data_IF_858958070302
#
_entry.id   IF_858958070302
#
_cell.length_a   1.000
_cell.length_b   1.000
_cell.length_c   1.000
_cell.angle_alpha   90.00
_cell.angle_beta   90.00
_cell.angle_gamma   90.00
#
_symmetry.space_group_name_H-M   'P 1'
#
loop_
_entity.id
_entity.type
_entity.pdbx_description
1 polymer ?
#
# COMPACT_ATOMS: atom_id res chain seq x y z
N UNK A 1 -16.82 13.71 -70.92
CA UNK A 1 -16.92 12.47 -69.80
C UNK A 1 -16.50 12.41 -68.35
N UNK A 2 -16.68 13.10 -67.84
CA UNK A 2 -16.14 12.72 -65.97
C UNK A 2 -17.53 13.13 -65.53
N UNK A 3 -18.06 11.78 -64.96
CA UNK A 3 -18.94 11.96 -63.70
C UNK A 3 -18.48 11.53 -62.59
N UNK A 4 -18.71 12.59 -61.52
CA UNK A 4 -18.56 12.52 -59.75
C UNK A 4 -18.90 11.27 -59.23
N UNK A 5 -17.95 10.90 -58.37
CA UNK A 5 -17.96 9.81 -57.29
C UNK A 5 -17.69 10.39 -56.38
N UNK A 6 -17.54 11.42 -55.84
CA UNK A 6 -16.75 12.45 -54.66
C UNK A 6 -17.66 12.47 -53.50
N UNK A 7 -19.41 12.14 -53.52
CA UNK A 7 -20.18 13.12 -52.91
C UNK A 7 -20.84 11.81 -51.66
N UNK A 8 -20.50 10.67 -51.65
CA UNK A 8 -21.00 9.83 -50.75
C UNK A 8 -20.39 9.47 -49.47
N UNK A 9 -19.52 9.45 -50.04
CA UNK A 9 -18.43 9.12 -48.79
C UNK A 9 -18.43 10.02 -47.40
N UNK A 10 -18.60 11.41 -47.46
CA UNK A 10 -18.68 12.24 -46.77
C UNK A 10 -19.86 12.27 -45.15
N UNK A 11 -20.65 12.17 -45.83
CA UNK A 11 -22.45 11.92 -45.22
C UNK A 11 -22.21 10.79 -44.45
N UNK A 12 -21.35 9.66 -44.49
CA UNK A 12 -21.49 8.58 -43.58
C UNK A 12 -20.63 8.61 -42.54
N UNK A 13 -20.11 10.32 -41.60
CA UNK A 13 -19.57 10.90 -40.86
C UNK A 13 -20.14 11.44 -39.68
N UNK A 14 -21.28 11.60 -40.22
CA UNK A 14 -22.36 12.34 -39.16
C UNK A 14 -23.54 11.47 -38.75
N UNK A 15 -23.39 10.43 -38.91
CA UNK A 15 -24.22 9.67 -38.17
C UNK A 15 -23.85 8.97 -36.85
N UNK A 16 -22.85 8.90 -36.37
CA UNK A 16 -22.28 8.23 -35.37
C UNK A 16 -22.09 9.15 -34.12
N UNK A 17 -22.89 9.97 -33.90
CA UNK A 17 -23.60 10.74 -32.21
C UNK A 17 -24.19 9.51 -31.86
N UNK A 18 -24.11 8.55 -31.66
CA UNK A 18 -24.59 7.64 -30.45
C UNK A 18 -24.84 8.26 -29.26
N UNK A 19 -25.86 9.08 -29.22
CA UNK A 19 -26.08 9.57 -27.60
C UNK A 19 -25.68 8.87 -26.55
N UNK A 20 -24.53 9.16 -25.64
CA UNK A 20 -24.11 7.93 -24.57
C UNK A 20 -25.29 7.80 -23.96
N UNK A 21 -26.31 6.70 -24.48
CA UNK A 21 -27.08 6.45 -23.04
C UNK A 21 -26.30 5.82 -21.93
N UNK A 22 -26.69 6.81 -20.99
CA UNK A 22 -26.25 6.79 -19.52
C UNK A 22 -26.91 5.48 -19.47
N UNK A 23 -26.56 4.32 -19.34
CA UNK A 23 -26.82 3.28 -18.63
C UNK A 23 -26.63 3.35 -17.23
N UNK A 24 -28.18 3.49 -16.88
CA UNK A 24 -27.81 3.06 -15.19
C UNK A 24 -26.85 2.43 -14.12
N UNK A 25 -25.61 2.90 -14.21
CA UNK A 25 -25.15 1.54 -13.43
C UNK A 25 -25.51 1.18 -11.68
N UNK A 26 -26.57 0.00 -11.99
CA UNK A 26 -26.62 -0.78 -10.89
C UNK A 26 -25.67 -0.65 -9.88
N UNK A 27 -25.59 -0.36 -8.74
CA UNK A 27 -24.57 -0.46 -8.08
C UNK A 27 -25.11 -2.01 -7.48
N UNK A 28 -24.18 -2.93 -7.72
CA UNK A 28 -24.03 -4.21 -6.89
C UNK A 28 -23.90 -3.84 -5.66
N UNK A 29 -24.42 -4.50 -4.32
CA UNK A 29 -24.24 -5.29 -2.84
C UNK A 29 -22.49 -5.35 -3.12
N UNK A 30 -21.93 -5.23 -2.35
CA UNK A 30 -20.53 -5.67 -2.24
C UNK A 30 -20.48 -7.69 -1.53
N UNK A 31 -19.69 -8.03 -2.79
CA UNK A 31 -19.46 -9.40 -2.03
C UNK A 31 -18.97 -10.00 -0.71
N UNK A 32 -19.61 -10.75 0.02
CA UNK A 32 -19.62 -11.46 1.65
C UNK A 32 -18.80 -12.56 1.80
N UNK A 33 -18.47 -13.02 2.36
CA UNK A 33 -17.77 -14.18 2.80
C UNK A 33 -17.39 -14.94 1.66
N UNK A 34 -16.03 -14.12 1.01
CA UNK A 34 -15.08 -14.00 -0.31
C UNK A 34 -14.00 -15.02 0.36
N UNK A 35 -13.73 -15.74 1.50
CA UNK A 35 -12.97 -15.94 1.75
C UNK A 35 -12.71 -17.87 2.40
N UNK A 36 -12.78 -18.54 1.34
CA UNK A 36 -12.21 -19.82 2.18
C UNK A 36 -11.36 -20.31 2.58
N UNK A 37 -11.45 -20.56 3.85
CA UNK A 37 -10.04 -21.39 4.63
C UNK A 37 -9.38 -22.50 4.04
N UNK A 38 -8.13 -22.67 4.14
CA UNK A 38 -7.46 -23.74 3.87
C UNK A 38 -6.34 -24.35 4.65
N UNK A 39 -5.73 -23.86 5.57
CA UNK A 39 -4.74 -24.02 6.22
C UNK A 39 -4.32 -23.08 7.14
N UNK A 40 -4.27 -23.43 8.47
CA UNK A 40 -3.86 -23.00 9.34
C UNK A 40 -2.19 -23.62 10.20
N UNK A 41 -0.94 -22.69 10.29
CA UNK A 41 0.04 -23.32 10.62
C UNK A 41 0.79 -22.32 11.19
N UNK A 42 2.12 -22.91 12.36
CA UNK A 42 3.19 -21.95 12.87
C UNK A 42 3.28 -22.50 14.20
N UNK A 43 2.17 -23.83 14.79
CA UNK A 43 2.11 -23.82 16.18
C UNK A 43 2.72 -24.90 16.32
N UNK A 44 2.70 -25.28 17.79
CA UNK A 44 3.33 -26.73 18.21
C UNK A 44 2.39 -27.96 17.82
N UNK A 45 1.43 -27.67 17.37
CA UNK A 45 0.15 -28.80 16.48
C UNK A 45 0.44 -29.13 15.38
N UNK A 46 1.14 -28.23 14.18
CA UNK A 46 0.92 -27.90 13.25
C UNK A 46 2.56 -28.10 12.20
N UNK A 47 3.64 -27.73 13.35
CA UNK A 47 4.93 -27.55 12.86
C UNK A 47 5.72 -28.89 14.01
N UNK A 48 6.31 -29.80 13.13
CA UNK A 48 6.85 -30.63 14.19
C UNK A 48 9.02 -30.17 14.46
N UNK A 49 9.38 -29.09 13.27
CA UNK A 49 10.74 -29.02 13.86
C UNK A 49 10.18 -27.67 15.11
N UNK A 50 11.08 -27.31 15.90
CA UNK A 50 10.73 -26.65 16.58
C UNK A 50 11.59 -25.34 16.28
N UNK A 51 12.24 -25.18 15.49
CA UNK A 51 12.98 -24.04 14.91
C UNK A 51 11.83 -22.75 14.27
N UNK A 52 10.90 -23.35 13.58
CA UNK A 52 9.79 -23.26 12.50
C UNK A 52 9.18 -22.89 13.55
N UNK A 53 8.84 -23.29 14.76
CA UNK A 53 7.55 -22.80 15.78
C UNK A 53 7.83 -20.97 15.40
N UNK A 54 6.37 -20.44 15.57
CA UNK A 54 6.22 -18.63 15.52
C UNK A 54 6.35 -18.21 17.20
N UNK A 55 7.44 -17.81 17.33
CA UNK A 55 7.21 -17.48 18.45
C UNK A 55 7.07 -16.15 18.95
N UNK A 56 7.61 -15.15 18.13
CA UNK A 56 7.39 -13.65 18.59
C UNK A 56 7.50 -12.96 16.86
N UNK A 57 6.72 -13.61 15.91
CA UNK A 57 6.34 -12.97 14.51
C UNK A 57 6.44 -11.76 14.70
N UNK A 58 7.05 -10.65 13.51
CA UNK A 58 6.83 -9.19 13.24
C UNK A 58 6.19 -8.99 12.28
N UNK A 59 6.41 -9.51 11.23
CA UNK A 59 6.37 -9.16 9.65
C UNK A 59 6.11 -10.52 8.72
N UNK A 60 5.34 -10.21 7.42
CA UNK A 60 5.12 -11.34 6.68
C UNK A 60 5.24 -11.24 5.06
N UNK A 61 5.56 -12.26 4.28
CA UNK A 61 5.13 -11.40 2.99
C UNK A 61 4.91 -12.95 2.31
N UNK A 62 4.71 -12.79 1.16
CA UNK A 62 4.32 -13.98 0.42
C UNK A 62 5.07 -14.11 -0.90
N UNK A 63 5.55 -15.02 -1.50
CA UNK A 63 6.62 -14.44 -3.16
C UNK A 63 5.23 -14.92 -4.16
N UNK A 64 5.67 -14.77 -5.31
CA UNK A 64 4.67 -15.56 -6.35
C UNK A 64 5.01 -16.79 -6.66
N UNK A 65 5.58 -17.70 -6.02
CA UNK A 65 5.27 -18.94 -5.84
C UNK A 65 4.36 -19.64 -4.39
N UNK A 66 4.06 -18.48 -3.95
CA UNK A 66 3.53 -18.34 -2.52
C UNK A 66 4.53 -19.09 -1.24
N UNK A 67 5.57 -19.30 -1.60
CA UNK A 67 6.51 -19.21 -0.52
C UNK A 67 5.91 -18.19 0.60
N UNK A 68 5.95 -18.11 1.99
CA UNK A 68 5.59 -17.51 2.90
C UNK A 68 6.81 -17.09 4.24
N UNK A 69 7.30 -15.51 4.24
CA UNK A 69 8.39 -15.50 4.70
C UNK A 69 8.04 -14.82 6.26
N UNK A 70 8.48 -15.37 7.13
CA UNK A 70 7.85 -14.75 8.85
C UNK A 70 9.11 -14.53 8.84
N UNK A 71 9.35 -12.76 9.47
CA UNK A 71 10.54 -12.20 10.09
C UNK A 71 10.05 -12.65 11.88
N UNK A 72 10.53 -13.48 12.42
CA UNK A 72 10.51 -14.16 13.62
C UNK A 72 11.91 -14.58 14.00
N UNK A 73 11.74 -13.52 15.71
CA UNK A 73 13.08 -13.82 16.18
C UNK A 73 14.29 -13.67 15.96
N UNK A 74 14.69 -12.61 14.93
CA UNK A 74 15.49 -12.44 14.30
C UNK A 74 15.86 -12.99 13.18
N UNK A 75 15.06 -13.73 12.74
CA UNK A 75 15.49 -14.50 11.76
C UNK A 75 14.03 -14.86 10.59
N UNK A 76 14.31 -15.01 8.98
CA UNK A 76 12.96 -15.57 8.22
C UNK A 76 12.84 -17.12 8.57
N UNK A 77 11.56 -17.31 9.27
CA UNK A 77 11.43 -18.65 8.58
C UNK A 77 10.54 -18.87 7.48
N UNK A 78 11.04 -19.46 6.40
CA UNK A 78 10.15 -19.49 4.68
C UNK A 78 9.02 -21.24 5.17
N UNK A 79 8.08 -20.86 4.67
CA UNK A 79 7.20 -21.94 4.55
C UNK A 79 6.67 -22.16 3.06
N UNK A 80 6.52 -23.23 2.77
CA UNK A 80 5.85 -23.37 1.31
C UNK A 80 4.73 -22.64 1.50
N UNK A 81 3.63 -23.26 0.44
CA UNK A 81 2.57 -22.54 0.09
C UNK A 81 1.16 -23.44 0.64
N UNK A 82 1.83 -24.71 1.46
CA UNK A 82 0.78 -25.51 2.22
C UNK A 82 1.35 -25.79 3.44
N UNK A 83 2.10 -24.53 3.82
CA UNK A 83 2.64 -24.39 5.20
C UNK A 83 3.67 -24.61 5.99
N UNK A 84 4.50 -26.20 5.03
CA UNK A 84 5.69 -26.43 5.50
C UNK A 84 6.75 -25.68 5.45
N UNK A 85 7.55 -26.32 6.53
CA UNK A 85 8.88 -25.91 6.69
C UNK A 85 9.99 -26.19 5.61
N UNK A 86 10.30 -24.91 4.76
CA UNK A 86 11.26 -24.71 4.17
C UNK A 86 13.04 -24.38 4.21
N UNK A 87 12.90 -22.93 4.76
CA UNK A 87 14.46 -22.83 4.57
C UNK A 87 14.07 -21.67 6.20
N UNK A 88 15.44 -21.49 6.70
CA UNK A 88 15.32 -20.25 8.01
C UNK A 88 17.00 -19.83 7.70
N UNK A 89 17.48 -18.32 7.45
CA UNK A 89 18.11 -17.76 7.62
C UNK A 89 18.03 -16.05 8.38
N UNK A 90 19.28 -15.89 8.25
CA UNK A 90 19.39 -14.34 9.10
C UNK A 90 19.66 -14.94 10.83
N UNK A 91 19.32 -14.16 11.35
CA UNK A 91 20.05 -13.96 13.24
C UNK A 91 20.28 -12.83 13.82
N UNK A 92 20.40 -13.04 15.17
CA UNK A 92 20.93 -11.53 15.86
C UNK A 92 22.26 -10.90 15.48
N UNK A 93 22.25 -10.40 14.95
CA UNK A 93 23.75 -9.42 14.83
C UNK A 93 23.89 -8.37 14.23
N UNK A 94 24.90 -8.25 13.59
CA UNK A 94 25.44 -7.29 12.76
C UNK A 94 25.85 -7.91 11.34
N UNK A 95 26.60 -8.76 11.28
CA UNK A 95 27.29 -9.87 10.16
C UNK A 95 26.30 -10.05 9.08
N UNK A 96 26.97 -10.42 7.99
CA UNK A 96 25.87 -10.77 6.62
C UNK A 96 25.00 -11.51 7.08
N UNK A 97 23.56 -11.15 6.84
CA UNK A 97 22.41 -11.65 6.67
C UNK A 97 21.60 -11.39 8.59
N UNK A 98 22.25 -10.90 9.10
CA UNK A 98 21.90 -10.97 10.74
C UNK A 98 21.77 -9.35 11.03
N UNK A 99 20.38 -9.43 11.74
CA UNK A 99 19.91 -8.19 12.24
C UNK A 99 20.19 -7.83 13.69
N UNK A 100 20.63 -6.13 13.81
CA UNK A 100 20.41 -6.30 15.07
C UNK A 100 19.38 -4.92 15.44
N UNK A 101 18.59 -4.54 14.66
CA UNK A 101 17.78 -3.11 14.78
C UNK A 101 16.38 -3.79 14.49
N UNK A 102 15.32 -3.37 14.90
CA UNK A 102 13.58 -3.54 14.64
C UNK A 102 13.53 -3.44 13.08
N UNK A 103 13.30 -4.54 12.49
CA UNK A 103 12.90 -4.59 11.13
C UNK A 103 11.34 -4.00 11.19
N UNK A 104 11.35 -2.47 10.46
CA UNK A 104 10.13 -2.11 10.00
C UNK A 104 9.47 -1.93 9.34
N UNK A 105 9.75 -2.84 8.45
CA UNK A 105 9.19 -3.30 6.67
C UNK A 105 9.96 -4.52 6.36
N UNK A 106 9.09 -5.19 6.14
CA UNK A 106 9.82 -6.17 4.48
C UNK A 106 8.73 -6.28 3.48
N UNK A 107 9.55 -6.39 2.27
CA UNK A 107 8.24 -6.66 0.93
C UNK A 107 9.46 -7.44 0.15
N UNK A 108 8.11 -8.26 -0.72
CA UNK A 108 8.99 -8.83 -1.73
C UNK A 108 8.36 -8.34 -2.87
N UNK A 109 9.36 -8.23 -3.64
CA UNK A 109 8.65 -7.82 -5.12
C UNK A 109 7.84 -8.78 -5.73
N UNK A 110 7.15 -8.26 -7.10
CA UNK A 110 6.82 -9.45 -8.39
C UNK A 110 8.39 -10.17 -8.98
N UNK A 111 8.52 -9.71 -8.82
CA UNK A 111 10.34 -10.30 -9.36
C UNK A 111 11.23 -11.35 -7.98
N UNK A 112 10.53 -11.33 -7.16
CA UNK A 112 11.06 -12.23 -6.17
C UNK A 112 12.22 -11.59 -5.31
N UNK A 113 13.16 -10.06 -5.09
CA UNK A 113 13.40 -9.94 -4.33
C UNK A 113 12.68 -9.21 -2.90
N UNK A 114 13.58 -9.69 -2.06
CA UNK A 114 12.85 -9.43 -0.66
C UNK A 114 13.90 -8.27 -0.04
N UNK A 115 13.18 -7.15 -0.15
CA UNK A 115 13.61 -5.77 0.29
C UNK A 115 13.46 -5.80 2.30
N UNK A 116 14.44 -5.75 3.36
CA UNK A 116 14.34 -5.67 4.38
C UNK A 116 14.52 -4.09 5.52
N UNK A 117 13.86 -3.25 5.69
CA UNK A 117 14.38 -2.60 6.15
C UNK A 117 14.28 -2.84 7.61
N UNK A 118 15.53 -2.20 8.05
CA UNK A 118 15.89 -2.50 9.30
C UNK A 118 15.99 -0.91 10.32
N UNK A 119 16.05 0.01 11.30
CA UNK A 119 16.32 0.75 11.69
C UNK A 119 17.60 1.37 11.14
N UNK A 120 17.38 2.73 10.12
CA UNK A 120 19.01 3.21 9.46
C UNK A 120 19.90 1.99 8.59
N UNK A 121 19.09 1.17 8.16
CA UNK A 121 19.67 0.10 6.98
C UNK A 121 18.85 -0.87 6.03
N UNK A 122 18.97 -0.63 5.30
CA UNK A 122 18.28 -2.16 4.18
C UNK A 122 19.38 -2.82 3.86
N UNK A 123 18.50 -3.95 3.79
CA UNK A 123 18.94 -5.40 3.23
C UNK A 123 18.36 -5.99 2.68
N UNK A 124 18.90 -6.69 1.55
CA UNK A 124 18.61 -6.97 -0.13
C UNK A 124 18.84 -8.28 -0.14
N UNK A 125 17.77 -9.26 -1.07
CA UNK A 125 18.26 -10.74 -0.65
C UNK A 125 17.75 -11.22 -2.16
N UNK A 126 18.62 -11.85 -2.96
CA UNK A 126 17.99 -12.66 -4.37
C UNK A 126 16.82 -13.44 -4.20
N UNK A 127 15.50 -13.35 -5.39
CA UNK A 127 14.93 -14.50 -5.31
C UNK A 127 15.19 -16.02 -5.25
N UNK A 128 15.92 -16.56 -4.78
CA UNK A 128 16.60 -17.48 -4.18
C UNK A 128 17.35 -17.52 -2.80
N UNK A 129 16.87 -16.61 -2.29
CA UNK A 129 17.35 -15.99 -0.87
C UNK A 129 18.71 -16.11 -0.39
N UNK A 130 19.67 -15.92 -1.48
CA UNK A 130 21.02 -15.66 -1.36
C UNK A 130 21.07 -13.89 -0.91
N UNK A 131 22.10 -13.61 -0.21
CA UNK A 131 22.08 -12.13 0.18
C UNK A 131 23.24 -11.73 -0.61
N UNK A 132 22.47 -10.64 -1.40
CA UNK A 132 22.95 -9.12 -2.05
C UNK A 132 23.50 -8.49 -1.15
N UNK A 133 23.22 -7.25 -0.28
CA UNK A 133 24.08 -6.59 0.25
C UNK A 133 23.21 -6.06 1.78
N UNK A 134 23.98 -4.88 2.87
CA UNK A 134 23.21 -4.56 3.45
C UNK A 134 23.69 -3.46 3.95
N UNK A 135 23.21 -2.33 3.29
CA UNK A 135 23.46 -1.00 3.28
C UNK A 135 22.78 0.21 4.03
N UNK A 136 23.75 0.98 5.72
CA UNK A 136 23.33 2.05 5.67
C UNK A 136 22.82 3.19 4.78
N UNK A 137 21.58 3.55 5.59
CA UNK A 137 20.79 4.76 4.11
C UNK A 137 21.09 6.04 4.76
N UNK A 138 22.09 5.85 5.58
CA UNK A 138 23.02 7.33 6.22
C UNK A 138 24.64 7.29 5.14
N UNK A 139 24.57 6.73 4.63
CA UNK A 139 26.08 6.39 3.76
C UNK A 139 25.77 5.90 2.43
N UNK A 140 24.33 5.72 1.89
CA UNK A 140 23.95 5.06 0.92
C UNK A 140 24.41 6.37 -0.47
N UNK A 141 25.22 6.50 -1.54
CA UNK A 141 25.33 7.81 -1.90
C UNK A 141 24.02 7.99 -3.03
N UNK A 142 23.03 7.09 -3.41
CA UNK A 142 21.94 7.23 -4.04
C UNK A 142 20.98 8.01 -2.76
N UNK A 143 20.64 7.54 -1.92
CA UNK A 143 19.73 8.07 -1.15
C UNK A 143 20.57 9.52 0.05
N UNK A 144 21.92 9.53 -0.18
CA UNK A 144 22.27 10.63 -0.08
C UNK A 144 22.09 12.30 -1.05
N UNK A 145 22.06 11.51 -2.47
CA UNK A 145 21.73 12.27 -3.39
C UNK A 145 19.83 12.61 -3.01
N UNK A 146 19.00 11.71 -3.25
CA UNK A 146 17.90 11.66 -3.28
C UNK A 146 17.32 13.03 -1.92
N UNK A 147 18.35 13.06 -0.97
CA UNK A 147 17.98 13.45 0.26
C UNK A 147 18.44 15.15 0.20
N UNK A 148 19.91 15.37 -0.60
CA UNK A 148 20.36 16.80 -0.70
C UNK A 148 19.26 17.55 -1.56
N UNK A 149 19.04 16.90 -3.32
CA UNK A 149 18.36 17.54 -3.73
C UNK A 149 17.14 17.82 -3.77
N UNK A 150 15.93 16.72 -2.30
CA UNK A 150 14.92 17.03 -2.66
C UNK A 150 14.20 17.24 -0.94
N UNK A 151 15.65 17.49 -0.10
CA UNK A 151 15.36 17.63 1.44
C UNK A 151 14.75 16.56 1.37
N UNK A 152 15.22 15.58 1.60
CA UNK A 152 14.06 14.40 1.79
C UNK A 152 14.42 13.65 2.77
N UNK A 153 13.83 12.72 4.03
CA UNK A 153 14.19 12.62 5.24
C UNK A 153 13.58 10.86 5.42
N UNK A 154 14.86 10.11 5.33
CA UNK A 154 14.69 8.75 5.46
C UNK A 154 14.39 8.42 7.21
N UNK A 155 13.44 7.92 7.19
CA UNK A 155 12.97 7.84 8.59
C UNK A 155 11.81 6.45 8.69
N UNK A 156 11.12 5.99 9.67
CA UNK A 156 10.32 4.91 9.63
C UNK A 156 8.85 5.04 8.89
N UNK A 157 9.05 5.97 7.69
CA UNK A 157 7.78 6.16 6.74
C UNK A 157 8.26 6.16 5.33
N UNK A 158 9.39 6.12 5.44
CA UNK A 158 10.68 5.26 4.05
C UNK A 158 10.01 4.02 4.14
N UNK A 159 9.89 3.82 2.99
CA UNK A 159 9.41 2.56 1.92
C UNK A 159 10.93 2.05 0.89
N UNK A 160 10.96 1.19 0.82
CA UNK A 160 11.77 1.01 -0.24
C UNK A 160 12.02 -0.16 -0.86
N UNK A 161 11.45 -0.79 -2.14
CA UNK A 161 11.06 -2.06 -2.48
C UNK A 161 12.38 -2.12 -3.80
N UNK A 162 12.95 -3.09 -3.85
CA UNK A 162 14.10 -3.46 -4.84
C UNK A 162 12.86 -4.17 -5.90
N UNK A 163 13.52 -3.86 -6.72
CA UNK A 163 12.80 -4.96 -8.11
C UNK A 163 13.94 -5.50 -8.78
N UNK A 164 15.08 -5.13 -8.90
CA UNK A 164 16.33 -6.19 -8.81
C UNK A 164 17.84 -5.34 -8.07
N UNK A 165 18.77 -6.19 -7.98
CA UNK A 165 20.18 -5.47 -7.66
C UNK A 165 20.22 -3.65 -7.75
N UNK A 166 19.74 -3.04 -8.84
CA UNK A 166 19.91 -1.74 -9.50
C UNK A 166 19.19 -0.72 -9.25
N UNK A 167 17.73 -1.73 -9.12
CA UNK A 167 16.44 -1.02 -9.59
C UNK A 167 15.61 -0.78 -8.30
N UNK A 168 14.80 0.22 -7.66
CA UNK A 168 14.23 0.61 -6.68
C UNK A 168 13.09 1.24 -6.74
N UNK A 169 12.31 1.19 -5.94
CA UNK A 169 10.85 1.73 -5.47
C UNK A 169 11.20 2.93 -4.46
N UNK A 170 11.42 3.85 -4.56
CA UNK A 170 11.38 4.81 -3.07
C UNK A 170 10.62 5.58 -2.71
N UNK A 171 9.52 5.29 -1.37
CA UNK A 171 9.09 6.52 -0.96
C UNK A 171 9.54 7.12 0.18
N UNK A 172 9.41 8.46 -0.03
CA UNK A 172 10.27 9.30 1.51
C UNK A 172 9.28 10.52 1.12
N UNK A 173 9.90 11.50 2.26
CA UNK A 173 8.58 12.55 2.64
C UNK A 173 9.68 13.56 3.34
N UNK A 174 9.24 14.93 2.88
CA UNK A 174 10.68 16.47 3.71
C UNK A 174 10.44 16.52 4.71
N UNK A 175 8.89 15.58 5.27
CA UNK A 175 9.31 16.07 6.99
C UNK A 175 9.88 14.69 8.25
N UNK A 176 10.06 14.93 8.72
CA UNK A 176 10.76 13.97 9.84
C UNK A 176 9.83 13.86 10.63
N UNK A 177 9.42 12.50 11.44
CA UNK A 177 8.99 12.19 12.51
C UNK A 177 9.81 12.97 13.69
N UNK A 178 11.21 13.09 13.84
CA UNK A 178 11.92 14.02 15.05
C UNK A 178 11.27 15.38 15.08
N UNK A 179 11.27 16.48 13.99
CA UNK A 179 11.19 17.29 13.95
C UNK A 179 9.86 18.11 13.30
N UNK A 180 9.07 18.00 14.01
CA UNK A 180 7.51 18.71 13.51
C UNK A 180 7.43 20.14 14.02
N UNK A 181 8.36 20.60 15.05
CA UNK A 181 8.07 21.87 15.96
C UNK A 181 8.20 23.01 14.60
N UNK A 182 9.26 22.34 13.40
CA UNK A 182 9.67 23.39 12.38
C UNK A 182 8.47 23.89 11.03
N UNK A 183 7.22 22.75 11.41
CA UNK A 183 6.00 23.16 10.20
C UNK A 183 5.45 24.46 9.81
N UNK A 184 6.04 26.14 10.35
CA UNK A 184 5.22 27.09 10.22
C UNK A 184 5.63 28.07 8.42
N UNK A 185 6.33 27.67 7.74
CA UNK A 185 7.03 28.16 6.82
C UNK A 185 7.26 27.54 5.67
N UNK A 186 7.66 26.43 5.03
CA UNK A 186 7.86 25.07 3.98
C UNK A 186 7.00 24.78 3.55
N UNK A 187 6.41 24.59 2.37
CA UNK A 187 5.41 23.46 1.99
C UNK A 187 6.30 21.93 1.83
N UNK A 188 6.09 20.88 2.61
CA UNK A 188 6.22 19.66 2.89
C UNK A 188 5.43 18.76 1.50
N UNK A 189 6.73 17.87 1.22
CA UNK A 189 5.84 17.02 0.26
C UNK A 189 6.30 15.45 0.69
N UNK A 190 5.48 14.71 0.63
CA UNK A 190 5.30 13.04 -0.13
C UNK A 190 5.93 12.61 -1.29
N UNK A 191 7.26 12.20 -1.49
CA UNK A 191 7.98 11.59 -3.07
C UNK A 191 8.07 10.15 -3.14
N UNK A 192 7.31 9.39 -4.51
CA UNK A 192 7.54 8.27 -5.45
C UNK A 192 8.90 8.47 -6.33
N UNK A 193 10.01 7.78 -5.92
CA UNK A 193 11.41 8.01 -6.89
C UNK A 193 11.24 6.22 -6.99
N UNK A 194 11.38 6.41 -8.70
CA UNK A 194 11.80 5.22 -9.42
C UNK A 194 13.51 5.40 -9.57
N UNK A 195 14.21 4.91 -8.95
CA UNK A 195 15.97 4.59 -9.06
C UNK A 195 16.14 3.14 -10.02
N UNK A 196 17.23 3.38 -11.39
CA UNK A 196 17.60 2.48 -12.34
C UNK A 196 19.21 2.77 -12.12
N UNK A 197 20.15 1.98 -11.37
CA UNK A 197 21.29 2.64 -12.02
C UNK A 197 22.23 3.64 -11.39
N UNK A 198 21.85 4.04 -10.49
CA UNK A 198 22.16 5.74 -10.01
C UNK A 198 21.21 7.18 -10.73
N UNK A 199 20.26 6.29 -11.66
CA UNK A 199 19.14 7.36 -12.47
C UNK A 199 18.10 7.64 -12.01
N UNK A 200 17.40 8.56 -11.13
CA UNK A 200 16.41 9.29 -9.84
C UNK A 200 15.28 9.61 -10.88
N UNK A 201 14.85 9.21 -11.26
CA UNK A 201 12.90 9.46 -11.75
C UNK A 201 11.98 9.95 -10.69
N UNK A 202 11.47 10.85 -10.14
CA UNK A 202 9.94 11.18 -9.65
C UNK A 202 8.73 10.79 -10.07
N UNK A 203 8.08 9.75 -9.87
CA UNK A 203 7.07 9.19 -10.18
C UNK A 203 6.11 10.07 -9.97
N UNK A 204 5.95 10.42 -8.48
CA UNK A 204 4.97 11.31 -7.90
C UNK A 204 5.91 12.20 -6.76
N UNK A 205 5.13 13.10 -6.67
CA UNK A 205 5.16 14.35 -5.88
C UNK A 205 3.95 15.37 -5.26
N UNK A 206 3.24 14.87 -4.25
CA UNK A 206 2.19 15.53 -3.06
C UNK A 206 3.13 16.59 -1.96
N UNK A 207 1.95 17.77 -2.29
CA UNK A 207 1.60 18.11 -0.75
C UNK A 207 1.61 17.26 0.18
N UNK A 208 2.17 17.08 1.30
CA UNK A 208 1.91 16.57 2.76
C UNK A 208 0.40 17.77 3.00
N UNK A 209 -0.42 16.88 3.01
CA UNK A 209 -2.20 16.96 3.64
C UNK A 209 -2.01 16.43 4.99
N UNK A 210 -1.18 15.70 5.61
CA UNK A 210 -1.36 15.01 6.69
C UNK A 210 -0.01 15.27 7.76
N UNK A 211 -0.06 15.97 8.34
CA UNK A 211 1.44 16.52 9.37
C UNK A 211 1.17 15.04 10.55
N UNK A 212 1.74 14.53 10.43
CA UNK A 212 2.30 13.28 11.58
C UNK A 212 2.36 14.53 13.05
N UNK A 213 2.26 14.02 13.82
CA UNK A 213 2.70 14.83 15.24
C UNK A 213 3.07 13.89 16.12
N UNK A 214 4.32 13.44 16.68
CA UNK A 214 4.36 13.10 17.93
C UNK A 214 4.13 13.70 19.24
N UNK A 215 3.21 13.27 20.10
CA UNK A 215 2.82 13.67 21.39
C UNK A 215 4.52 13.67 22.69
N UNK A 216 5.09 14.48 22.88
CA UNK A 216 6.09 14.34 23.76
C UNK A 216 5.42 14.06 25.46
N UNK A 217 5.53 13.38 26.10
CA UNK A 217 4.72 12.89 27.70
C UNK A 217 4.21 11.74 27.69
N UNK A 218 3.55 11.25 26.67
CA UNK A 218 2.84 9.68 26.50
C UNK A 218 3.99 9.15 26.03
N UNK A 219 3.64 7.91 26.90
CA UNK A 219 4.81 6.77 26.63
C UNK A 219 4.59 6.03 25.30
N UNK A 220 3.28 6.31 24.78
CA UNK A 220 2.69 5.58 23.37
C UNK A 220 2.89 7.20 22.18
N UNK A 221 3.84 6.99 21.25
CA UNK A 221 3.80 7.39 19.69
C UNK A 221 2.35 6.50 19.48
N UNK A 222 1.37 8.26 19.93
CA UNK A 222 -0.17 7.76 18.63
C UNK A 222 0.53 8.51 17.71
N UNK A 223 0.71 7.78 16.60
CA UNK A 223 0.68 7.93 15.10
C UNK A 223 -1.10 8.18 14.94
N UNK A 224 -1.49 9.23 15.05
CA UNK A 224 -3.09 9.50 14.57
C UNK A 224 -3.00 8.94 13.39
N UNK A 225 -3.56 7.36 13.44
CA UNK A 225 -3.36 6.93 12.12
C UNK A 225 -3.69 7.56 10.92
N UNK A 226 -2.57 8.32 9.71
CA UNK A 226 -2.62 8.93 8.34
C UNK A 226 -3.85 8.89 7.41
N UNK A 227 -4.91 7.65 7.99
CA UNK A 227 -5.85 7.20 7.27
C UNK A 227 -6.87 8.30 6.85
N UNK A 228 -7.44 9.26 8.01
CA UNK A 228 -8.32 10.13 8.11
C UNK A 228 -8.34 11.20 7.45
N UNK A 229 -6.65 11.87 6.86
CA UNK A 229 -6.70 12.88 5.94
C UNK A 229 -5.58 12.62 4.94
N UNK A 230 -5.68 10.92 4.11
CA UNK A 230 -5.09 10.89 3.01
C UNK A 230 -3.85 11.08 3.26
N UNK A 231 -3.05 9.89 1.90
CA UNK A 231 -1.49 9.85 2.36
C UNK A 231 -1.18 9.54 0.54
N UNK A 232 0.20 10.04 0.74
CA UNK A 232 0.47 8.98 -0.65
C UNK A 232 0.81 7.03 -0.23
N UNK A 233 0.15 6.35 -1.26
CA UNK A 233 0.30 5.20 -1.03
C UNK A 233 0.44 4.30 -2.56
N UNK A 234 1.63 3.50 -2.48
CA UNK A 234 1.72 2.60 -4.01
C UNK A 234 2.14 0.98 -3.14
N UNK A 235 1.55 0.33 -4.40
CA UNK A 235 1.99 -1.04 -4.56
C UNK A 235 2.58 -1.41 -5.89
N UNK A 236 3.64 -2.26 -5.50
CA UNK A 236 4.05 -3.27 -7.06
C UNK A 236 3.19 -3.98 -7.71
N UNK A 237 2.99 -3.71 -9.10
CA UNK A 237 2.49 -4.94 -10.20
C UNK A 237 3.32 -5.64 -10.73
N UNK A 238 2.87 -6.93 -11.65
CA UNK A 238 3.84 -7.74 -12.06
C UNK A 238 4.38 -6.51 -13.26
N UNK A 239 4.96 -7.01 -14.11
CA UNK A 239 5.52 -6.58 -15.05
C UNK A 239 5.87 -4.82 -14.82
N UNK A 240 7.03 -5.04 -13.94
CA UNK A 240 7.82 -3.96 -13.42
C UNK A 240 7.07 -2.48 -13.60
N UNK A 241 5.65 -2.45 -12.86
CA UNK A 241 4.63 -1.52 -12.84
C UNK A 241 4.26 -1.05 -11.40
N UNK A 242 4.56 0.08 -10.99
CA UNK A 242 3.81 0.54 -9.65
C UNK A 242 2.44 1.28 -10.63
N UNK A 243 1.73 0.38 -9.42
CA UNK A 243 0.56 1.10 -8.93
C UNK A 243 0.34 2.68 -7.74
N UNK A 244 -0.27 3.87 -7.73
CA UNK A 244 0.24 4.79 -6.78
C UNK A 244 -0.97 5.75 -6.75
N UNK A 245 -1.33 6.24 -6.00
CA UNK A 245 -2.02 7.59 -5.36
C UNK A 245 -2.03 8.69 -4.20
N UNK A 246 -2.59 9.48 -3.97
CA UNK A 246 -2.55 10.49 -3.19
C UNK A 246 -3.89 10.24 -2.81
N UNK A 247 -4.41 9.64 -1.77
CA UNK A 247 -5.88 9.40 -1.18
C UNK A 247 -6.84 10.78 -1.19
N UNK A 248 -5.61 11.95 -0.36
CA UNK A 248 -6.66 13.07 -0.54
C UNK A 248 -6.48 14.10 -1.46
N UNK A 249 -5.63 14.07 -2.68
CA UNK A 249 -5.08 14.56 -3.44
C UNK A 249 -5.87 14.66 -5.08
N UNK A 250 -5.49 13.27 -5.24
CA UNK A 250 -6.00 12.59 -6.78
C UNK A 250 -7.95 12.64 -6.77
N UNK A 251 -8.26 13.73 -6.26
CA UNK A 251 -9.64 13.53 -5.94
C UNK A 251 -10.42 14.71 -6.74
N UNK A 252 -11.44 14.04 -7.41
CA UNK A 252 -12.10 15.17 -7.88
C UNK A 252 -14.14 15.47 -7.65
N UNK A 253 -14.49 15.90 -6.23
CA UNK A 253 -15.81 16.05 -5.53
C UNK A 253 -16.89 17.14 -6.00
N UNK A 254 -17.64 16.56 -6.66
CA UNK A 254 -18.74 17.41 -7.75
C UNK A 254 -19.97 17.22 -7.52
N UNK A 255 -21.29 17.97 -6.86
CA UNK A 255 -22.68 17.29 -7.21
C UNK A 255 -22.89 15.89 -6.02
N UNK A 256 -22.10 15.99 -4.89
CA UNK A 256 -21.85 14.78 -4.01
C UNK A 256 -21.62 13.66 -4.85
N UNK A 257 -20.42 13.45 -5.87
CA UNK A 257 -20.24 12.55 -6.59
C UNK A 257 -18.59 12.74 -6.40
N UNK A 258 -18.06 11.83 -5.85
CA UNK A 258 -16.31 11.83 -5.72
C UNK A 258 -15.84 10.91 -7.41
N UNK A 259 -14.60 11.60 -7.74
CA UNK A 259 -14.27 10.73 -8.99
C UNK A 259 -12.25 10.51 -8.35
N UNK A 260 -12.52 9.34 -7.43
CA UNK A 260 -10.85 9.38 -7.46
C UNK A 260 -9.81 9.01 -8.60
N UNK A 261 -8.51 9.13 -8.81
CA UNK A 261 -7.92 9.13 -9.79
C UNK A 261 -6.45 8.15 -9.32
N UNK A 262 -6.10 6.98 -9.84
CA UNK A 262 -5.13 6.25 -9.52
C UNK A 262 -4.11 6.00 -10.83
N UNK A 263 -2.98 6.21 -10.35
CA UNK A 263 -2.20 5.90 -11.53
C UNK A 263 -1.53 4.70 -11.28
N UNK A 264 -0.77 4.17 -12.80
CA UNK A 264 0.09 3.21 -13.13
C UNK A 264 0.86 3.34 -13.90
N UNK A 265 2.12 3.48 -14.02
CA UNK A 265 3.14 3.62 -14.23
C UNK A 265 3.84 2.25 -14.56
N UNK A 266 4.42 2.13 -15.68
CA UNK A 266 5.44 0.83 -16.62
C UNK A 266 6.77 1.92 -16.29
N UNK A 267 7.71 0.93 -15.93
CA UNK A 267 9.43 1.39 -15.03
C UNK A 267 10.02 1.61 -16.25
N UNK A 268 10.23 0.47 -17.87
CA UNK A 268 10.34 0.47 -19.11
C UNK A 268 10.17 1.65 -19.55
N UNK A 269 9.04 1.96 -19.71
CA UNK A 269 8.86 3.09 -20.76
C UNK A 269 8.42 4.49 -19.86
N UNK A 270 8.27 4.09 -18.43
CA UNK A 270 7.38 5.61 -17.80
C UNK A 270 6.16 5.81 -18.37
N UNK A 271 5.53 5.13 -18.99
CA UNK A 271 4.56 5.18 -19.58
C UNK A 271 3.32 5.38 -18.26
N UNK A 272 2.47 6.75 -17.92
CA UNK A 272 1.49 6.70 -17.31
C UNK A 272 0.34 6.59 -17.82
N UNK A 273 -0.76 5.87 -17.14
CA UNK A 273 -2.04 5.51 -17.31
C UNK A 273 -2.66 5.54 -15.87
N UNK A 274 -4.13 6.50 -16.57
CA UNK A 274 -4.99 7.12 -15.40
C UNK A 274 -6.24 5.51 -14.64
N UNK A 275 -6.32 5.30 -13.99
CA UNK A 275 -7.63 4.73 -13.91
C UNK A 275 -8.64 5.21 -12.47
N UNK A 276 -9.87 5.51 -13.18
CA UNK A 276 -10.70 6.27 -12.72
C UNK A 276 -11.68 5.76 -11.85
N UNK A 277 -12.20 5.89 -10.81
CA UNK A 277 -13.14 5.32 -9.50
C UNK A 277 -14.47 6.38 -9.05
N UNK A 278 -15.34 6.40 -9.60
CA UNK A 278 -16.50 6.81 -8.81
C UNK A 278 -16.89 6.71 -7.82
N UNK A 279 -16.91 7.33 -6.49
CA UNK A 279 -17.49 6.90 -5.49
C UNK A 279 -18.48 8.15 -4.95
N UNK A 280 -18.97 7.78 -3.52
CA UNK A 280 -19.64 8.43 -2.80
C UNK A 280 -19.20 9.33 -1.82
N UNK A 281 -18.78 10.56 -1.92
CA UNK A 281 -18.09 10.80 -0.40
C UNK A 281 -18.65 11.15 0.52
N UNK A 282 -17.74 10.63 1.49
CA UNK A 282 -17.94 10.68 2.85
C UNK A 282 -17.57 11.95 3.39
N UNK A 283 -18.98 12.50 4.18
CA UNK A 283 -18.00 13.57 5.17
C UNK A 283 -17.59 13.23 6.55
N UNK A 284 -16.57 13.92 6.83
CA UNK A 284 -16.24 14.07 7.86
C UNK A 284 -16.45 13.86 9.14
N UNK A 285 -17.10 12.69 9.88
CA UNK A 285 -17.75 12.83 10.91
C UNK A 285 -17.48 13.95 11.97
N UNK A 286 -18.55 14.84 12.61
CA UNK A 286 -18.04 15.74 13.70
C UNK A 286 -17.30 14.73 14.90
N UNK A 287 -17.63 13.75 15.31
CA UNK A 287 -17.21 12.60 16.50
C UNK A 287 -15.31 12.66 15.95
N UNK A 288 -15.15 12.26 14.74
CA UNK A 288 -13.73 12.81 13.93
C UNK A 288 -12.75 14.10 14.86
N UNK A 289 -13.49 15.23 14.42
CA UNK A 289 -13.02 16.44 14.88
C UNK A 289 -12.89 16.61 16.29
N UNK A 290 -14.09 16.35 17.09
CA UNK A 290 -14.33 16.61 18.42
C UNK A 290 -13.32 15.87 18.98
N UNK A 291 -12.58 14.60 18.59
CA UNK A 291 -11.51 13.78 19.16
C UNK A 291 -9.93 14.78 19.02
N UNK A 292 -10.05 15.55 18.03
CA UNK A 292 -8.70 16.40 18.14
C UNK A 292 -9.12 17.40 18.98
N UNK A 293 -9.93 18.30 18.95
CA UNK A 293 -10.33 19.62 19.45
C UNK A 293 -10.68 18.94 20.92
N UNK A 294 -11.05 18.43 21.61
CA UNK A 294 -11.06 18.31 23.40
C UNK A 294 -9.73 17.68 23.92
N UNK A 295 -8.66 17.25 22.96
CA UNK A 295 -7.56 17.25 23.82
C UNK A 295 -6.65 18.67 23.83
N UNK A 296 -7.40 19.84 23.53
CA UNK A 296 -7.01 21.05 23.98
C UNK A 296 -5.22 21.44 23.00
N UNK A 297 -4.31 20.50 22.95
CA UNK A 297 -3.43 20.95 22.41
C UNK A 297 -3.25 22.01 21.11
N UNK A 298 -2.22 22.79 21.02
CA UNK A 298 -2.46 23.79 19.70
C UNK A 298 -2.56 22.77 18.22
N UNK A 299 -1.38 21.74 18.37
CA UNK A 299 -1.54 20.31 17.37
C UNK A 299 -3.08 20.22 17.08
N UNK A 300 -3.44 19.76 17.82
CA UNK A 300 -5.20 18.88 17.78
C UNK A 300 -6.17 19.81 16.92
N UNK A 301 -6.28 21.26 17.18
CA UNK A 301 -6.56 21.99 17.11
C UNK A 301 -6.29 22.54 15.60
N UNK A 302 -5.13 22.51 15.05
CA UNK A 302 -4.55 22.72 13.76
C UNK A 302 -5.06 21.49 12.79
N UNK A 303 -5.15 20.45 13.14
CA UNK A 303 -5.64 18.59 12.84
C UNK A 303 -7.01 19.42 12.38
N UNK A 304 -7.84 19.61 13.63
CA UNK A 304 -8.79 19.71 13.50
C UNK A 304 -9.65 20.37 12.90
N UNK A 305 -8.67 21.88 12.47
CA UNK A 305 -9.44 22.84 11.69
C UNK A 305 -8.90 22.07 9.86
N UNK A 306 -7.94 21.51 9.43
CA UNK A 306 -7.27 20.99 8.58
C UNK A 306 -8.68 20.10 8.02
N UNK A 307 -9.59 18.79 9.03
CA UNK A 307 -10.44 18.29 8.82
C UNK A 307 -11.37 19.32 8.44
N UNK A 308 -11.55 20.42 9.37
CA UNK A 308 -13.29 20.70 8.43
C UNK A 308 -13.02 21.46 7.13
N UNK A 309 -11.62 22.34 6.65
CA UNK A 309 -11.28 22.28 5.49
C UNK A 309 -11.16 21.37 4.26
N UNK A 310 -10.49 20.10 4.62
CA UNK A 310 -10.89 19.05 3.46
C UNK A 310 -12.50 17.96 3.39
N UNK A 311 -13.48 18.61 4.15
CA UNK A 311 -14.96 18.10 4.26
C UNK A 311 -15.28 16.77 4.18
N UNK A 312 -14.44 16.14 3.90
CA UNK A 312 -14.66 14.77 3.22
C UNK A 312 -13.39 14.12 3.82
N UNK A 313 -13.80 12.78 3.72
CA UNK A 313 -13.07 11.93 3.93
C UNK A 313 -12.28 10.75 2.91
N UNK A 314 -10.90 10.48 3.13
CA UNK A 314 -10.46 9.92 2.04
C UNK A 314 -10.86 8.59 1.73
N UNK A 315 -11.43 8.82 0.18
CA UNK A 315 -11.80 7.37 -0.32
C UNK A 315 -11.09 5.61 0.04
N UNK A 316 -10.16 6.13 0.13
CA UNK A 316 -9.14 4.56 0.91
C UNK A 316 -7.71 5.20 1.72
N UNK A 317 -7.67 3.77 2.41
CA UNK A 317 -6.14 4.00 3.44
C UNK A 317 -5.34 3.41 3.06
N UNK A 318 -5.59 2.27 2.36
CA UNK A 318 -4.30 1.27 1.23
C UNK A 318 -5.05 0.90 -0.08
N UNK A 319 -3.27 0.92 -0.18
CA UNK A 319 -3.48 0.58 -1.75
C UNK A 319 -2.95 -0.76 -1.77
N UNK A 320 -3.47 -2.06 -2.56
CA UNK A 320 -2.17 -3.26 -2.42
C UNK A 320 -2.70 -3.85 -3.90
N UNK A 321 -1.90 -4.77 -4.10
CA UNK A 321 -1.87 -5.65 -5.63
C UNK A 321 -2.20 -6.82 -5.13
N UNK A 322 -2.63 -7.84 -5.90
CA UNK A 322 -2.51 -9.30 -6.36
C UNK A 322 -2.75 -9.40 -8.14
N UNK A 323 -1.51 -10.04 -7.92
CA UNK A 323 -1.73 -10.09 -9.56
C UNK A 323 -1.42 -8.56 -10.24
N UNK A 324 -2.31 -8.83 -11.21
CA UNK A 324 -2.80 -7.59 -11.93
C UNK A 324 -3.79 -6.84 -11.57
N UNK A 325 -4.50 -7.39 -10.33
CA UNK A 325 -5.64 -6.82 -9.68
C UNK A 325 -5.56 -5.50 -8.89
N UNK A 326 -5.57 -4.47 -8.55
CA UNK A 326 -5.63 -3.57 -7.42
C UNK A 326 -7.34 -3.83 -6.65
N UNK A 327 -6.14 -3.65 -5.16
CA UNK A 327 -7.44 -3.76 -4.25
C UNK A 327 -7.39 -2.17 -3.58
N UNK A 328 -8.58 -1.17 -3.18
CA UNK A 328 -8.39 -0.08 -2.44
C UNK A 328 -9.46 -0.79 -0.89
N UNK A 329 -8.43 -0.37 -0.22
CA UNK A 329 -9.17 -0.69 1.19
C UNK A 329 -10.29 0.95 1.35
N UNK A 330 -11.14 0.90 1.52
CA UNK A 330 -12.56 1.95 1.57
C UNK A 330 -12.53 2.12 3.30
N UNK A 331 -12.39 3.11 3.69
CA UNK A 331 -12.19 3.69 5.29
C UNK A 331 -13.69 3.55 5.10
N UNK A 332 -14.86 2.71 5.98
CA UNK A 332 -15.93 2.76 5.94
C UNK A 332 -16.03 2.82 7.69
N UNK A 333 -16.81 4.56 8.23
CA UNK A 333 -17.05 4.65 9.43
C UNK A 333 -18.59 4.68 9.67
N UNK A 334 -18.75 4.08 10.64
CA UNK A 334 -20.10 4.57 11.57
C UNK A 334 -20.48 5.80 11.52
N UNK A 335 -21.48 5.94 11.92
CA UNK A 335 -21.99 7.49 12.47
C UNK A 335 -21.43 7.57 14.01
N UNK A 336 -20.82 6.87 14.84
CA UNK A 336 -20.63 6.44 16.32
C UNK A 336 -18.98 6.49 15.92
N UNK A 337 -18.31 6.29 14.82
CA UNK A 337 -16.74 6.14 14.94
C UNK A 337 -16.61 5.18 15.15
N UNK A 338 -17.25 3.76 15.25
CA UNK A 338 -16.80 2.42 14.72
C UNK A 338 -16.41 1.79 13.44
N UNK A 339 -15.57 0.60 13.81
CA UNK A 339 -15.16 0.29 12.32
C UNK A 339 -16.30 -1.31 12.46
N UNK A 340 -17.06 -1.10 11.38
CA UNK A 340 -17.71 -2.44 11.03
C UNK A 340 -16.96 -3.75 11.28
N UNK A 341 -17.80 -5.22 10.88
CA UNK A 341 -17.02 -6.17 10.89
C UNK A 341 -16.75 -6.40 9.25
N UNK A 342 -15.33 -5.97 9.33
CA UNK A 342 -14.51 -6.26 7.73
C UNK A 342 -14.34 -4.94 7.18
N UNK A 343 -13.31 -4.55 6.13
CA UNK A 343 -13.50 -3.20 5.65
C UNK A 343 -13.84 -3.90 3.85
N UNK A 344 -14.38 -3.19 3.37
CA UNK A 344 -14.93 -3.04 2.22
C UNK A 344 -13.94 -2.48 1.06
N UNK A 345 -13.49 -3.59 0.04
CA UNK A 345 -12.56 -3.29 -0.40
C UNK A 345 -13.52 -2.78 -1.83
N UNK A 346 -12.58 -2.10 -2.92
CA UNK A 346 -12.74 -2.21 -4.33
C UNK A 346 -11.95 -2.82 -5.04
N UNK A 347 -12.07 -3.46 -5.84
CA UNK A 347 -11.29 -4.28 -7.11
C UNK A 347 -11.22 -3.62 -8.61
N UNK A 348 -10.05 -3.90 -8.88
CA UNK A 348 -9.84 -3.09 -10.15
C UNK A 348 -9.01 -3.43 -10.95
N UNK A 349 -9.13 -4.01 -11.98
CA UNK A 349 -8.40 -4.09 -13.52
C UNK A 349 -7.00 -3.02 -13.70
N UNK A 350 -5.73 -3.69 -13.38
CA UNK A 350 -5.33 -2.79 -13.60
C UNK A 350 -4.61 -2.31 -14.75
N UNK A 351 -4.89 -3.34 -16.14
CA UNK A 351 -4.71 -3.53 -17.72
C UNK A 351 -5.90 -2.59 -17.98
N UNK A 352 -7.24 -2.56 -17.77
CA UNK A 352 -8.07 -2.14 -18.66
C UNK A 352 -9.04 -0.92 -17.99
N UNK A 353 -8.14 -0.69 -16.36
CA UNK A 353 -8.77 0.38 -15.62
C UNK A 353 -10.10 0.51 -15.64
N UNK A 354 -10.66 -1.14 -15.36
CA UNK A 354 -12.09 -1.13 -15.06
C UNK A 354 -12.23 -1.34 -13.26
N UNK A 355 -13.28 -0.56 -12.86
CA UNK A 355 -13.96 -1.42 -11.94
C UNK A 355 -14.32 -2.80 -12.04
N UNK A 356 -13.89 -3.65 -11.13
CA UNK A 356 -14.45 -5.14 -11.14
C UNK A 356 -15.61 -5.06 -10.46
N UNK A 357 -15.11 -5.42 -9.16
CA UNK A 357 -16.45 -5.39 -7.67
C UNK A 357 -15.98 -4.85 -6.40
N UNK A 358 -16.78 -4.82 -5.74
CA UNK A 358 -16.74 -4.75 -4.32
C UNK A 358 -16.80 -5.69 -3.24
N UNK A 359 -16.06 -6.21 -2.26
CA UNK A 359 -16.32 -7.57 -1.50
C UNK A 359 -15.71 -7.08 -0.18
N UNK A 360 -15.94 -7.64 0.75
CA UNK A 360 -16.28 -7.56 2.66
C UNK A 360 -15.18 -8.51 2.98
N UNK A 361 -14.50 -8.15 3.50
CA UNK A 361 -12.27 -8.70 4.05
C UNK A 361 -13.01 -8.47 5.77
N UNK A 362 -12.26 -9.89 6.45
CA UNK A 362 -12.23 -9.46 7.80
C UNK A 362 -11.30 -8.13 8.19
N UNK A 363 -10.17 -8.32 7.01
CA UNK A 363 -9.38 -6.91 7.63
C UNK A 363 -8.53 -7.09 5.91
N UNK A 364 -7.59 -5.45 5.72
CA UNK A 364 -6.81 -5.51 4.82
C UNK A 364 -5.58 -4.87 5.63
N UNK A 365 -4.74 -6.10 6.75
CA UNK A 365 -4.00 -5.95 6.90
C UNK A 365 -3.16 -7.14 7.18
N UNK A 366 -3.68 -8.51 6.48
CA UNK A 366 -3.17 -9.38 5.74
C UNK A 366 -2.62 -9.29 4.46
N UNK A 367 -1.79 -10.01 3.97
CA UNK A 367 -1.46 -10.28 2.20
C UNK A 367 -2.54 -10.82 1.52
N UNK A 368 -2.20 -10.03 0.10
CA UNK A 368 -2.37 -10.67 -1.08
C UNK A 368 -1.98 -10.90 -1.41
N UNK A 369 -1.95 -12.22 -2.14
CA UNK A 369 -0.99 -12.66 -3.09
C UNK A 369 -1.51 -14.16 -4.18
N UNK A 370 -1.78 -13.81 -5.30
CA UNK A 370 -2.14 -14.89 -6.41
C UNK A 370 -3.68 -15.37 -6.15
N UNK A 371 -4.60 -14.60 -5.66
CA UNK A 371 -5.42 -14.82 -5.08
C UNK A 371 -5.93 -15.49 -4.13
N UNK A 372 -4.74 -15.40 -3.19
CA UNK A 372 -4.84 -16.22 -1.68
C UNK A 372 -4.95 -15.12 -0.88
N UNK A 373 -5.32 -14.73 0.53
CA UNK A 373 -5.52 -14.28 1.53
C UNK A 373 -4.72 -14.64 3.32
N UNK A 374 -3.71 -14.05 3.28
CA UNK A 374 -2.28 -14.83 4.43
C UNK A 374 -2.95 -14.20 5.75
N UNK A 375 -3.22 -14.18 6.91
CA UNK A 375 -3.24 -13.62 7.83
C UNK A 375 -2.58 -13.86 9.02
N UNK A 376 -1.60 -13.26 9.60
CA UNK A 376 -0.82 -13.57 10.94
C UNK A 376 -1.36 -13.37 12.13
N UNK A 377 -2.75 -14.60 12.83
CA UNK A 377 -2.71 -14.66 13.99
C UNK A 377 -2.22 -14.18 15.66
N UNK A 378 -1.99 -13.64 15.74
CA UNK A 378 -0.97 -13.60 17.21
C UNK A 378 -1.97 -13.41 18.30
N UNK A 379 -1.84 -14.80 19.35
CA UNK A 379 -2.71 -14.36 20.53
C UNK A 379 -1.36 -14.75 21.80
N UNK A 380 -2.32 -13.71 23.17
CA UNK A 380 -1.64 -13.90 24.31
C UNK A 380 -0.76 -15.25 24.92
N UNK A 381 -1.88 -16.23 24.40
CA UNK A 381 -1.34 -17.17 25.40
C UNK A 381 -0.94 -18.80 24.58
N UNK A 382 -1.34 -18.68 23.02
CA UNK A 382 -0.99 -19.30 22.17
C UNK A 382 0.25 -18.86 21.08
N UNK A 383 0.67 -20.46 20.53
CA UNK A 383 1.73 -19.77 19.55
C UNK A 383 1.18 -19.10 18.37
N UNK A 384 1.43 -18.11 17.90
CA UNK A 384 1.10 -17.38 16.73
C UNK A 384 1.19 -18.46 15.43
N UNK A 385 0.07 -17.71 14.57
CA UNK A 385 -0.78 -19.15 13.39
C UNK A 385 -0.67 -18.04 12.29
N UNK A 386 -0.39 -18.77 11.07
CA UNK A 386 -0.63 -17.92 9.71
C UNK A 386 -1.91 -19.08 9.32
N UNK A 387 -3.09 -18.19 8.95
CA UNK A 387 -4.41 -18.52 8.53
C UNK A 387 -3.99 -18.01 6.74
N UNK A 388 -4.24 -19.46 5.90
CA UNK A 388 -4.49 -19.17 4.98
C UNK A 388 -5.88 -19.12 3.83
N UNK A 389 -5.96 -18.54 3.24
CA UNK A 389 -7.47 -18.58 2.83
C UNK A 389 -7.51 -18.35 0.97
N UNK A 390 -8.58 -19.12 0.44
CA UNK A 390 -8.76 -18.80 -0.90
C UNK A 390 -9.48 -17.67 -1.21
N UNK A 391 -9.12 -16.86 -2.10
CA UNK A 391 -10.23 -15.68 -2.45
C UNK A 391 -10.82 -16.25 -3.22
N UNK A 392 -11.99 -15.99 -3.10
CA UNK A 392 -13.61 -16.63 -4.09
C UNK A 392 -13.23 -15.47 -5.64
N UNK A 393 -13.00 -16.55 -6.59
CA UNK A 393 -12.87 -15.91 -8.23
C UNK A 393 -13.58 -14.57 -8.69
N UNK A 394 -14.73 -14.38 -7.88
CA UNK A 394 -15.93 -13.89 -8.25
C UNK A 394 -15.38 -11.86 -7.90
N UNK A 395 -14.59 -12.29 -6.85
CA UNK A 395 -13.91 -11.24 -6.25
C UNK A 395 -13.01 -10.36 -7.51
N UNK A 396 -12.75 -11.28 -8.69
CA UNK A 396 -12.02 -10.62 -10.03
C UNK A 396 -12.46 -10.92 -11.14
N UNK A 397 -13.70 -10.54 -10.74
CA UNK A 397 -15.02 -10.88 -11.96
C UNK A 397 -15.02 -12.15 -12.96
N UNK A 398 -14.60 -13.35 -12.37
CA UNK A 398 -14.21 -14.44 -13.03
C UNK A 398 -15.78 -15.50 -12.60
#
# INVERSE_FOLDING_TARGET
MKISRVSILVLLLFFNCSSDIDVPTVEMPPLTDVLTFEVSFGDEKTIDKDEFLLAKPRSMDVNIKGDIYVFDEWKFKIFDNKGRPKKIFGGYGQGTQEFSKIVEHIEISPEGFLTVLERGYYNLFSPDNSFIEKKNMAFDETLIQIKNEYNVVFDRRCQISALNEQEFIIQASTVSMMNFQKLEKEKDFDYLFYVNSGNIKILAKYDIVNTVITIEGGGGSFTSQDRDIGRLVYSLLPDKRVAYSNSAIDIDIKNNEGVLTLYTVDLGGLEKREIYYKYTPQKIPQSIIDRFESRGKNHDKRVANMLREHMYLPPFNRLITDGKYIILGILIREEDGGVKDGEICVILDSENGKTLQKAIFPSMSGIFNNGYYYNLKVSADEFPVIEKYKIDPAVYGK
#
